data_IF_748004430358
#
_entry.id   IF_748004430358
#
_cell.length_a   1.000
_cell.length_b   1.000
_cell.length_c   1.000
_cell.angle_alpha   90.00
_cell.angle_beta   90.00
_cell.angle_gamma   90.00
#
_symmetry.space_group_name_H-M   'P 1'
#
loop_
_entity.id
_entity.type
_entity.pdbx_description
1 polymer ?
#
# COMPACT_ATOMS: atom_id res chain seq x y z
N UNK A 1 21.13 -11.12 -23.80
CA UNK A 1 20.70 -12.51 -23.34
C UNK A 1 21.46 -12.27 -22.07
N UNK A 2 20.66 -12.50 -20.40
CA UNK A 2 21.73 -12.84 -19.24
C UNK A 2 21.92 -13.87 -18.93
N UNK A 3 22.80 -14.61 -18.28
CA UNK A 3 23.25 -15.63 -18.01
C UNK A 3 22.67 -15.75 -16.49
N UNK A 4 22.67 -16.89 -16.00
CA UNK A 4 22.78 -17.33 -14.21
C UNK A 4 23.80 -16.54 -13.78
N UNK A 5 24.65 -16.92 -14.16
CA UNK A 5 26.21 -16.52 -13.64
C UNK A 5 26.14 -14.65 -13.75
N UNK A 6 25.65 -14.18 -14.51
CA UNK A 6 25.43 -12.54 -14.66
C UNK A 6 24.70 -11.67 -13.85
N UNK A 7 24.00 -12.82 -13.02
CA UNK A 7 22.56 -12.04 -12.35
C UNK A 7 23.31 -12.36 -10.70
N UNK A 8 24.33 -12.56 -10.10
CA UNK A 8 24.51 -12.66 -9.41
C UNK A 8 25.48 -11.43 -8.81
N UNK A 9 26.02 -10.74 -9.28
CA UNK A 9 26.81 -9.86 -9.44
C UNK A 9 25.96 -8.52 -9.29
N UNK A 10 25.00 -8.22 -10.01
CA UNK A 10 23.90 -7.02 -10.10
C UNK A 10 22.71 -7.27 -8.72
N UNK A 11 23.03 -8.70 -8.27
CA UNK A 11 21.96 -8.76 -6.74
C UNK A 11 22.64 -8.58 -6.19
N UNK A 12 24.19 -8.76 -5.81
CA UNK A 12 25.22 -8.65 -5.01
C UNK A 12 25.35 -7.17 -4.55
N UNK A 13 25.28 -6.51 -5.85
CA UNK A 13 25.92 -4.90 -5.94
C UNK A 13 24.56 -4.27 -5.31
N UNK A 14 23.36 -4.65 -5.87
CA UNK A 14 21.98 -4.09 -5.30
C UNK A 14 22.31 -4.13 -4.23
N UNK A 15 22.26 -5.36 -3.28
CA UNK A 15 22.28 -6.03 -1.98
C UNK A 15 23.20 -5.09 -1.23
N UNK A 16 23.99 -3.93 -1.53
CA UNK A 16 25.24 -3.28 -1.09
C UNK A 16 24.64 -2.22 -1.35
N UNK A 17 24.48 -1.40 -1.79
CA UNK A 17 24.12 -0.21 -2.85
C UNK A 17 22.79 0.37 -2.65
N UNK A 18 21.64 -0.54 -2.12
CA UNK A 18 20.14 -0.46 -1.93
C UNK A 18 19.62 0.66 -2.25
N UNK A 19 19.93 0.41 -4.03
CA UNK A 19 19.51 1.90 -4.92
C UNK A 19 17.90 2.34 -4.92
N UNK A 20 17.30 1.40 -4.54
CA UNK A 20 15.88 0.91 -4.39
C UNK A 20 14.94 1.77 -3.22
N UNK A 21 16.06 2.12 -2.41
CA UNK A 21 15.46 2.80 -1.05
C UNK A 21 15.98 4.11 -0.83
N UNK A 22 16.60 4.63 -2.18
CA UNK A 22 16.52 6.23 -2.08
C UNK A 22 15.85 7.05 -2.92
N UNK A 23 14.89 7.29 -2.75
CA UNK A 23 13.38 7.73 -2.52
C UNK A 23 13.72 9.02 -3.48
N UNK A 24 14.69 9.94 -3.06
CA UNK A 24 14.95 11.19 -4.08
C UNK A 24 15.94 11.02 -4.95
N UNK A 25 16.60 10.36 -5.38
CA UNK A 25 17.66 10.52 -5.87
C UNK A 25 17.89 8.79 -6.85
N UNK A 26 16.77 7.87 -6.65
CA UNK A 26 16.74 6.40 -7.24
C UNK A 26 17.42 6.62 -8.61
N UNK A 27 17.39 7.24 -9.60
CA UNK A 27 17.95 6.68 -10.73
C UNK A 27 19.44 7.13 -10.41
N UNK A 28 19.99 8.44 -9.88
CA UNK A 28 21.58 8.33 -10.22
C UNK A 28 22.34 6.66 -9.00
N UNK A 29 21.31 6.53 -8.09
CA UNK A 29 21.67 5.19 -6.89
C UNK A 29 21.45 4.31 -7.85
N UNK A 30 20.64 3.75 -9.11
CA UNK A 30 20.88 3.13 -10.35
C UNK A 30 22.01 3.13 -11.23
N UNK A 31 22.61 4.13 -11.87
CA UNK A 31 23.67 4.47 -12.36
C UNK A 31 24.56 4.22 -11.51
N UNK A 32 24.77 4.61 -10.30
CA UNK A 32 25.79 4.27 -10.02
C UNK A 32 26.24 2.80 -9.65
N UNK A 33 24.97 2.07 -8.87
CA UNK A 33 25.27 0.64 -9.28
C UNK A 33 25.65 -0.11 -10.57
N UNK A 34 25.22 0.48 -11.88
CA UNK A 34 25.35 0.07 -13.29
C UNK A 34 27.22 0.67 -13.35
N UNK A 35 27.83 1.86 -12.97
CA UNK A 35 29.55 1.80 -13.14
C UNK A 35 29.91 1.00 -12.26
N UNK A 36 29.49 0.83 -11.03
CA UNK A 36 30.40 -0.18 -10.62
C UNK A 36 30.43 -1.53 -10.53
N UNK A 37 29.20 -2.09 -11.88
CA UNK A 37 29.30 -3.82 -12.19
C UNK A 37 29.98 -3.23 -13.35
N UNK A 38 30.33 -2.09 -14.12
CA UNK A 38 31.28 -2.23 -15.33
C UNK A 38 32.54 -1.95 -15.43
N UNK A 39 33.22 -2.26 -13.65
CA UNK A 39 34.45 -2.08 -13.23
C UNK A 39 34.78 -3.54 -12.59
N UNK A 40 33.83 -4.40 -12.80
CA UNK A 40 33.70 -5.72 -12.30
C UNK A 40 34.87 -6.72 -13.22
N UNK A 41 36.04 -6.95 -12.63
CA UNK A 41 36.44 -7.80 -13.71
C UNK A 41 35.72 -9.07 -14.59
N UNK A 42 35.43 -9.45 -15.96
CA UNK A 42 35.13 -10.23 -15.87
C UNK A 42 33.16 -10.60 -16.12
N UNK A 43 33.03 -8.99 -15.43
CA UNK A 43 31.18 -8.77 -15.99
C UNK A 43 31.19 -8.29 -17.56
N UNK A 44 30.64 -9.22 -18.03
CA UNK A 44 30.23 -9.13 -19.63
C UNK A 44 29.73 -8.17 -19.98
N UNK A 45 28.63 -7.27 -19.39
CA UNK A 45 27.50 -6.08 -20.14
C UNK A 45 28.23 -5.09 -20.32
N UNK A 46 28.40 -5.15 -21.75
CA UNK A 46 29.26 -3.28 -22.16
C UNK A 46 27.99 -2.86 -22.35
N UNK A 47 28.21 -1.19 -21.92
CA UNK A 47 26.43 0.00 -21.78
C UNK A 47 26.13 -0.65 -21.14
N UNK A 48 26.13 -1.38 -20.05
CA UNK A 48 24.99 -1.20 -18.61
C UNK A 48 24.74 0.26 -17.88
N UNK A 49 23.30 0.68 -18.33
CA UNK A 49 22.97 2.00 -17.31
C UNK A 49 22.58 1.28 -15.97
N UNK A 50 21.96 2.23 -15.31
CA UNK A 50 21.42 2.42 -14.11
C UNK A 50 20.07 1.78 -14.72
N UNK A 51 19.26 2.27 -15.76
CA UNK A 51 17.81 1.07 -16.46
C UNK A 51 17.52 0.56 -16.56
N UNK A 52 18.77 -0.11 -17.23
CA UNK A 52 19.37 -1.66 -17.58
C UNK A 52 19.63 -2.16 -16.30
N UNK A 53 19.84 -1.85 -15.36
CA UNK A 53 20.31 -3.07 -14.27
C UNK A 53 19.25 -2.97 -13.37
N UNK A 54 18.17 -1.64 -13.19
CA UNK A 54 16.99 -1.46 -12.24
C UNK A 54 16.16 -2.56 -13.33
N UNK A 55 16.33 -2.48 -14.35
CA UNK A 55 15.13 -3.38 -15.36
C UNK A 55 15.11 -5.04 -14.65
N UNK A 56 16.47 -5.25 -15.04
CA UNK A 56 17.04 -6.88 -14.45
C UNK A 56 16.74 -6.92 -13.04
N UNK A 57 17.09 -6.32 -12.29
CA UNK A 57 16.85 -6.63 -10.97
C UNK A 57 15.36 -6.56 -10.74
N UNK A 58 14.35 -5.71 -11.11
CA UNK A 58 12.80 -6.02 -11.07
C UNK A 58 12.32 -7.40 -11.99
N UNK A 59 12.96 -7.79 -13.15
CA UNK A 59 12.65 -8.76 -13.31
C UNK A 59 12.73 -10.35 -12.80
N UNK A 60 14.54 -10.28 -12.12
CA UNK A 60 14.86 -11.22 -11.01
C UNK A 60 13.51 -11.28 -10.01
N UNK A 61 13.53 -10.66 -9.26
CA UNK A 61 12.41 -10.15 -8.34
C UNK A 61 11.24 -10.92 -8.70
N UNK A 62 10.70 -10.84 -9.75
CA UNK A 62 9.50 -11.08 -10.44
C UNK A 62 9.28 -12.51 -10.88
N UNK A 63 10.54 -12.88 -11.65
CA UNK A 63 10.31 -14.65 -11.61
C UNK A 63 10.82 -15.52 -10.10
N UNK A 64 11.85 -14.96 -9.38
CA UNK A 64 12.13 -15.59 -7.80
C UNK A 64 10.62 -15.74 -7.45
N UNK A 65 9.68 -14.52 -7.36
CA UNK A 65 8.13 -14.37 -7.05
C UNK A 65 7.00 -15.59 -7.06
N UNK A 66 7.25 -15.71 -8.17
CA UNK A 66 6.80 -17.21 -9.40
C UNK A 66 6.92 -18.34 -8.66
N UNK A 67 8.91 -18.07 -8.80
CA UNK A 67 9.33 -19.59 -7.81
C UNK A 67 8.89 -19.93 -6.46
N UNK A 68 8.58 -18.92 -5.47
CA UNK A 68 8.10 -19.19 -4.78
C UNK A 68 6.98 -19.50 -4.22
N UNK A 69 5.76 -18.65 -5.06
CA UNK A 69 4.63 -19.37 -5.07
C UNK A 69 4.82 -20.89 -5.52
N UNK A 70 5.40 -21.10 -6.79
CA UNK A 70 5.50 -22.71 -7.09
C UNK A 70 6.11 -23.52 -6.29
N UNK A 71 6.97 -23.39 -5.83
CA UNK A 71 7.80 -23.97 -5.04
C UNK A 71 7.03 -24.34 -3.47
N UNK A 72 6.25 -23.41 -3.53
CA UNK A 72 5.50 -24.00 -1.76
C UNK A 72 4.71 -25.27 -2.28
N UNK A 73 4.60 -25.46 -3.23
CA UNK A 73 4.09 -26.99 -3.84
C UNK A 73 4.84 -28.53 -4.21
N UNK A 74 5.83 -28.01 -4.36
CA UNK A 74 6.96 -28.91 -4.90
C UNK A 74 8.44 -28.91 -4.21
N UNK A 75 8.28 -29.04 -2.72
CA UNK A 75 9.44 -29.47 -1.82
C UNK A 75 9.80 -30.76 -1.83
N UNK A 76 11.48 -31.00 -2.72
CA UNK A 76 12.06 -32.19 -2.85
C UNK A 76 13.35 -32.11 -3.60
N UNK A 77 13.53 -30.65 -4.38
CA UNK A 77 14.94 -30.78 -5.33
C UNK A 77 15.74 -29.98 -4.34
N UNK A 78 17.04 -30.62 -5.07
CA UNK A 78 18.06 -30.08 -4.31
C UNK A 78 18.49 -29.21 -5.41
N UNK A 79 18.87 -27.72 -5.09
CA UNK A 79 19.40 -26.99 -6.40
C UNK A 79 20.91 -26.78 -5.90
N UNK A 80 21.37 -26.74 -6.76
CA UNK A 80 22.61 -25.75 -6.67
C UNK A 80 23.20 -24.51 -6.28
N UNK A 81 21.98 -23.36 -6.14
CA UNK A 81 22.02 -22.35 -6.26
C UNK A 81 21.45 -21.76 -5.06
N UNK A 82 22.12 -22.06 -3.87
CA UNK A 82 21.63 -21.22 -2.39
C UNK A 82 21.98 -20.01 -2.32
N UNK A 83 23.37 -19.39 -3.08
CA UNK A 83 23.65 -18.36 -2.77
C UNK A 83 22.80 -17.22 -3.55
N UNK A 84 21.71 -17.44 -4.78
CA UNK A 84 21.03 -16.28 -5.71
C UNK A 84 19.71 -16.61 -4.95
N UNK A 85 19.38 -17.54 -4.17
CA UNK A 85 18.27 -17.54 -3.98
C UNK A 85 18.29 -16.98 -2.68
N UNK A 86 19.19 -17.31 -1.74
CA UNK A 86 19.09 -16.69 -0.31
C UNK A 86 19.29 -14.68 -0.80
N UNK A 87 20.18 -14.09 -1.53
CA UNK A 87 19.67 -13.17 -1.73
C UNK A 87 18.93 -12.50 -2.36
N UNK A 88 18.11 -13.58 -3.35
CA UNK A 88 16.71 -12.81 -3.56
C UNK A 88 16.21 -12.80 -2.67
N UNK A 89 15.74 -13.72 -1.83
CA UNK A 89 14.66 -13.78 -0.17
C UNK A 89 15.10 -12.63 0.23
N UNK A 90 16.58 -12.03 0.72
CA UNK A 90 16.65 -10.98 1.44
C UNK A 90 16.54 -9.34 0.69
N UNK A 91 16.42 -9.71 -0.86
CA UNK A 91 16.46 -8.63 -1.02
C UNK A 91 14.88 -8.55 -1.77
N UNK A 92 14.18 -9.48 -1.32
CA UNK A 92 12.26 -9.09 -1.66
C UNK A 92 12.19 -8.76 -0.60
N UNK A 93 12.74 -9.12 0.50
CA UNK A 93 12.43 -8.75 2.09
C UNK A 93 12.56 -6.79 2.35
N UNK A 94 13.87 -6.65 1.61
CA UNK A 94 14.01 -5.66 1.87
C UNK A 94 13.53 -4.22 0.86
N UNK A 95 13.11 -5.03 -0.06
CA UNK A 95 12.33 -4.07 -1.27
C UNK A 95 11.07 -3.96 -1.20
N UNK A 96 10.21 -4.72 -0.15
CA UNK A 96 8.96 -4.62 -0.28
C UNK A 96 8.62 -3.84 1.56
N UNK A 97 9.78 -3.62 2.72
CA UNK A 97 9.92 -2.93 3.24
C UNK A 97 9.79 -1.59 2.97
N UNK A 98 10.84 -1.09 1.82
CA UNK A 98 11.18 0.17 1.25
C UNK A 98 9.74 0.60 0.70
N UNK A 99 9.44 -0.14 -0.34
CA UNK A 99 7.75 -0.07 -0.69
C UNK A 99 7.03 0.29 -0.13
N UNK A 100 6.42 0.15 1.18
CA UNK A 100 5.98 -0.10 2.13
C UNK A 100 5.74 1.15 2.70
N UNK A 101 7.43 1.14 3.37
CA UNK A 101 7.40 3.03 3.30
C UNK A 101 7.19 3.85 2.85
N UNK A 102 7.31 3.83 1.46
CA UNK A 102 7.65 4.94 0.52
C UNK A 102 5.38 4.69 0.31
N UNK A 103 5.08 4.20 0.49
CA UNK A 103 3.56 4.26 0.54
C UNK A 103 3.02 4.82 1.80
N UNK A 104 3.34 4.44 2.70
CA UNK A 104 3.21 5.22 3.98
C UNK A 104 3.52 6.65 3.75
N UNK A 105 4.71 7.52 3.42
CA UNK A 105 5.21 8.34 3.61
C UNK A 105 4.28 9.26 2.52
N UNK A 106 4.30 8.49 1.45
CA UNK A 106 3.18 8.98 0.16
C UNK A 106 1.81 8.93 0.98
N UNK A 107 1.23 8.37 1.93
CA UNK A 107 0.17 7.95 2.10
C UNK A 107 -0.14 9.61 3.49
N UNK A 108 0.60 9.64 4.41
CA UNK A 108 1.02 10.79 5.14
C UNK A 108 0.62 11.70 4.42
N UNK A 109 1.75 11.94 3.62
CA UNK A 109 1.91 13.30 2.91
C UNK A 109 0.70 13.84 2.42
N UNK A 110 -0.08 13.10 1.36
CA UNK A 110 -1.44 13.17 0.94
C UNK A 110 -2.42 13.52 2.10
N UNK A 111 -2.13 12.67 2.76
CA UNK A 111 -3.50 13.29 4.12
C UNK A 111 -3.52 14.61 4.82
N UNK A 112 -1.87 15.40 4.56
CA UNK A 112 -1.10 16.71 5.37
C UNK A 112 -2.10 17.82 3.79
N UNK A 113 -2.02 17.28 3.05
CA UNK A 113 -2.24 18.07 2.14
C UNK A 113 -3.88 18.10 1.74
N UNK A 114 -4.55 17.30 2.02
CA UNK A 114 -6.04 16.93 1.83
C UNK A 114 -6.27 17.91 3.11
N UNK A 115 -5.62 18.02 4.62
CA UNK A 115 -6.27 18.42 6.04
C UNK A 115 -6.23 19.95 5.55
N UNK A 116 -4.93 20.67 4.58
CA UNK A 116 -4.63 21.61 4.58
C UNK A 116 -5.25 22.12 3.74
N UNK A 117 -5.79 21.64 2.48
CA UNK A 117 -6.92 22.09 1.63
C UNK A 117 -8.03 22.41 2.42
N UNK A 118 -8.62 21.72 3.37
CA UNK A 118 -9.78 21.48 4.06
C UNK A 118 -9.95 22.65 4.79
N UNK A 119 -8.81 22.96 5.82
CA UNK A 119 -8.47 24.37 6.29
C UNK A 119 -8.90 25.45 5.71
N UNK A 120 -8.18 25.50 4.29
CA UNK A 120 -7.64 26.77 3.65
C UNK A 120 -9.68 26.54 2.90
N UNK A 121 -10.07 25.78 2.60
CA UNK A 121 -11.34 25.44 2.12
C UNK A 121 -12.29 26.75 3.02
N UNK A 122 -12.10 26.10 4.62
CA UNK A 122 -12.84 26.60 5.39
C UNK A 122 -13.14 28.03 5.81
N UNK A 123 -11.60 28.45 5.67
CA UNK A 123 -11.51 29.77 5.34
C UNK A 123 -12.41 30.78 4.47
N UNK A 124 -12.17 30.27 3.06
CA UNK A 124 -12.39 30.44 2.44
C UNK A 124 -14.48 31.15 2.40
N UNK A 125 -14.94 29.97 2.81
CA UNK A 125 -16.26 29.74 2.74
C UNK A 125 -16.91 30.58 4.14
N UNK A 126 -16.20 30.30 4.94
CA UNK A 126 -16.59 31.62 6.23
C UNK A 126 -16.55 33.08 5.72
N UNK A 127 -15.26 33.22 5.07
CA UNK A 127 -15.32 35.19 4.47
C UNK A 127 -16.18 34.81 3.14
N UNK A 128 -16.74 34.18 2.30
CA UNK A 128 -17.59 34.65 1.58
C UNK A 128 -19.48 34.58 2.47
N UNK A 129 -19.17 33.90 3.20
CA UNK A 129 -20.34 34.20 3.55
C UNK A 129 -20.30 35.62 4.98
N UNK A 130 -19.39 35.74 5.28
CA UNK A 130 -19.23 37.38 5.59
C UNK A 130 -19.16 38.69 5.03
N UNK A 131 -19.02 38.44 3.99
CA UNK A 131 -18.67 39.48 2.45
C UNK A 131 -19.92 39.96 1.76
N UNK A 132 -21.36 39.20 2.23
CA UNK A 132 -22.14 39.63 1.94
C UNK A 132 -23.12 40.55 2.51
N UNK A 133 -22.49 41.91 2.44
CA UNK A 133 -23.36 42.78 2.81
C UNK A 133 -24.74 43.09 2.34
N UNK A 134 -25.89 43.40 3.24
CA UNK A 134 -27.26 43.30 2.87
C UNK A 134 -27.25 44.73 2.46
N UNK A 135 -27.65 44.91 1.43
CA UNK A 135 -27.42 45.89 0.98
C UNK A 135 -28.82 46.72 1.15
N UNK A 136 -29.01 47.40 2.46
CA UNK A 136 -29.87 48.05 3.09
C UNK A 136 -30.00 49.21 2.28
N UNK A 137 -31.02 48.96 1.26
CA UNK A 137 -31.93 50.23 0.81
C UNK A 137 -33.38 50.44 1.50
N UNK A 138 -33.89 51.22 2.26
CA UNK A 138 -34.98 51.24 3.00
C UNK A 138 -36.45 51.29 2.27
N UNK A 139 -37.23 50.65 3.32
CA UNK A 139 -38.11 51.24 2.94
C UNK A 139 -39.50 50.92 4.48
N UNK A 140 -40.00 51.76 5.17
CA UNK A 140 -41.10 51.74 6.35
C UNK A 140 -42.01 50.23 6.02
N UNK A 141 -42.46 50.08 7.06
CA UNK A 141 -43.44 49.09 7.15
C UNK A 141 -43.72 48.16 8.17
N UNK A 142 -44.06 47.56 9.29
CA UNK A 142 -44.71 46.34 10.05
C UNK A 142 -43.44 45.36 9.37
N UNK A 143 -42.38 44.92 9.62
CA UNK A 143 -41.96 43.70 9.59
C UNK A 143 -40.91 43.06 10.37
N UNK A 144 -41.30 42.98 11.69
CA UNK A 144 -40.83 42.32 12.84
C UNK A 144 -41.48 40.83 12.09
N UNK A 145 -42.65 40.35 12.28
CA UNK A 145 -42.97 39.34 12.71
C UNK A 145 -42.62 38.03 11.68
N UNK A 146 -42.80 38.70 10.30
CA UNK A 146 -42.39 38.15 9.00
C UNK A 146 -41.06 37.71 8.75
N UNK A 147 -40.11 38.54 9.52
CA UNK A 147 -38.11 38.32 9.60
C UNK A 147 -37.79 37.90 10.88
N UNK A 148 -39.07 37.39 11.51
CA UNK A 148 -39.07 36.46 13.05
C UNK A 148 -39.39 35.17 12.41
N UNK A 149 -40.40 34.88 11.69
CA UNK A 149 -40.71 33.79 10.65
C UNK A 149 -39.75 33.30 9.56
N UNK A 150 -39.16 33.74 8.62
CA UNK A 150 -38.00 34.06 7.86
C UNK A 150 -36.82 33.62 8.53
N UNK A 151 -35.96 33.89 9.62
CA UNK A 151 -35.26 33.54 10.44
C UNK A 151 -35.42 32.10 11.01
N UNK A 152 -36.48 31.43 11.62
CA UNK A 152 -37.01 30.19 12.14
C UNK A 152 -37.02 29.82 11.22
N UNK A 153 -37.65 29.56 9.76
CA UNK A 153 -37.64 28.92 9.02
C UNK A 153 -35.97 28.39 8.36
N UNK A 154 -35.05 29.24 8.23
CA UNK A 154 -33.40 29.30 8.16
C UNK A 154 -32.53 28.15 9.14
N UNK A 155 -32.66 28.26 10.26
CA UNK A 155 -32.99 27.30 11.60
C UNK A 155 -33.18 26.11 11.11
N UNK A 156 -34.92 25.74 10.70
CA UNK A 156 -35.32 24.50 10.76
C UNK A 156 -34.26 23.87 9.61
N UNK A 157 -33.97 24.80 8.58
CA UNK A 157 -33.61 23.92 7.37
C UNK A 157 -32.34 23.66 7.53
N UNK A 158 -31.39 24.49 8.55
CA UNK A 158 -29.92 24.18 9.16
C UNK A 158 -29.89 22.80 10.08
N UNK A 159 -30.73 22.93 10.74
CA UNK A 159 -31.32 21.42 11.73
C UNK A 159 -31.22 20.36 10.94
N UNK A 160 -32.18 20.47 9.62
CA UNK A 160 -32.62 19.46 9.12
C UNK A 160 -31.76 19.25 8.14
N UNK A 161 -30.96 20.02 7.60
CA UNK A 161 -29.15 19.60 7.22
C UNK A 161 -28.51 18.66 7.73
N UNK A 162 -28.20 19.29 9.08
CA UNK A 162 -27.12 18.40 10.27
C UNK A 162 -27.64 17.16 10.56
N UNK A 163 -28.71 16.92 10.68
CA UNK A 163 -29.45 15.78 10.92
C UNK A 163 -29.54 14.85 10.07
N UNK A 164 -29.18 15.05 8.62
CA UNK A 164 -29.35 14.45 7.38
C UNK A 164 -27.49 13.88 7.34
N UNK A 165 -26.60 14.84 7.84
CA UNK A 165 -25.59 14.61 7.49
C UNK A 165 -25.34 13.47 9.06
N UNK A 166 -25.59 13.79 10.36
CA UNK A 166 -25.44 12.77 10.88
C UNK A 166 -25.38 11.70 10.70
N UNK A 167 -27.16 11.09 9.70
CA UNK A 167 -27.48 10.33 9.55
C UNK A 167 -26.87 9.42 8.56
N UNK A 168 -26.37 10.20 7.45
CA UNK A 168 -25.30 10.02 6.48
C UNK A 168 -23.84 9.21 6.98
N UNK A 169 -23.69 9.58 8.01
CA UNK A 169 -22.01 9.78 8.79
C UNK A 169 -22.42 8.35 9.51
N UNK A 170 -23.31 8.13 10.61
CA UNK A 170 -23.87 7.00 10.89
C UNK A 170 -23.59 5.85 10.01
N UNK A 171 -24.66 5.74 8.99
CA UNK A 171 -25.00 4.74 7.87
C UNK A 171 -23.12 4.44 7.25
N UNK A 172 -22.06 5.42 7.10
CA UNK A 172 -20.90 5.33 6.66
C UNK A 172 -20.07 4.40 7.61
N UNK A 173 -19.94 4.69 8.42
CA UNK A 173 -19.62 4.18 9.61
C UNK A 173 -20.03 2.69 10.11
N UNK A 174 -21.59 2.39 10.06
CA UNK A 174 -22.18 1.10 10.02
C UNK A 174 -21.64 0.20 8.59
N UNK A 175 -21.49 0.75 7.73
CA UNK A 175 -21.18 -0.18 6.46
C UNK A 175 -19.57 -0.55 6.74
N UNK A 176 -18.70 0.22 7.06
CA UNK A 176 -17.16 -0.02 7.57
C UNK A 176 -17.18 -1.17 8.47
N UNK A 177 -18.02 -0.60 9.22
CA UNK A 177 -17.97 -1.81 10.27
C UNK A 177 -18.49 -3.04 9.82
N UNK A 178 -19.37 -3.29 9.45
CA UNK A 178 -19.96 -4.32 8.47
C UNK A 178 -19.13 -5.00 7.45
N UNK A 179 -17.84 -4.31 6.58
CA UNK A 179 -17.10 -4.51 5.50
C UNK A 179 -15.71 -5.25 6.67
N UNK A 180 -15.59 -4.37 7.91
CA UNK A 180 -14.09 -5.10 9.05
C UNK A 180 -14.72 -6.41 9.43
N UNK A 181 -15.82 -6.36 9.76
CA UNK A 181 -16.36 -7.95 10.58
C UNK A 181 -16.60 -9.12 9.51
N UNK A 182 -16.52 -8.79 8.02
CA UNK A 182 -16.91 -9.50 6.53
C UNK A 182 -15.26 -9.82 6.52
N UNK A 183 -14.13 -8.79 6.69
CA UNK A 183 -12.94 -9.73 6.73
C UNK A 183 -12.27 -10.32 7.54
N UNK A 184 -12.74 -9.94 8.96
CA UNK A 184 -12.29 -10.95 10.18
C UNK A 184 -13.00 -11.96 9.68
N UNK A 185 -14.23 -12.61 9.25
CA UNK A 185 -14.70 -13.65 8.98
C UNK A 185 -14.12 -14.65 7.95
N UNK A 186 -13.49 -13.85 7.09
CA UNK A 186 -13.25 -14.19 5.95
C UNK A 186 -11.54 -14.77 6.19
N UNK A 187 -10.97 -14.37 7.39
CA UNK A 187 -9.51 -14.54 7.74
C UNK A 187 -9.95 -15.06 8.90
N UNK A 188 -10.66 -15.50 9.44
CA UNK A 188 -10.69 -16.84 10.24
C UNK A 188 -11.75 -18.10 9.65
N UNK A 189 -12.14 -17.82 8.76
CA UNK A 189 -12.47 -19.31 7.70
C UNK A 189 -11.21 -19.92 7.15
N UNK A 190 -10.32 -19.01 7.27
CA UNK A 190 -9.08 -19.40 6.21
C UNK A 190 -8.27 -19.73 7.32
N UNK A 191 -8.23 -19.39 8.34
CA UNK A 191 -7.30 -19.47 9.64
C UNK A 191 -7.90 -21.16 10.10
N UNK A 192 -9.26 -21.77 10.41
CA UNK A 192 -10.01 -22.63 10.22
C UNK A 192 -9.90 -23.82 8.97
N UNK A 193 -9.77 -23.44 8.00
CA UNK A 193 -9.77 -24.27 7.11
C UNK A 193 -8.39 -24.98 6.87
N UNK A 194 -7.13 -23.99 7.49
CA UNK A 194 -5.82 -24.26 7.81
C UNK A 194 -5.59 -25.43 8.73
N UNK A 195 -6.10 -25.31 9.76
CA UNK A 195 -6.31 -26.10 11.24
C UNK A 195 -6.68 -27.61 10.83
N UNK A 196 -8.20 -27.41 9.86
CA UNK A 196 -8.76 -28.84 9.48
C UNK A 196 -8.13 -29.46 8.59
N UNK A 197 -7.07 -28.93 7.53
CA UNK A 197 -6.34 -29.66 6.75
C UNK A 197 -4.87 -30.36 7.63
N UNK A 198 -4.15 -29.38 8.57
CA UNK A 198 -3.33 -29.57 9.20
C UNK A 198 -3.84 -30.99 9.98
N UNK A 199 -5.24 -31.19 10.66
CA UNK A 199 -5.91 -32.31 11.42
C UNK A 199 -6.36 -33.62 10.62
N UNK A 200 -6.27 -33.07 9.03
CA UNK A 200 -6.60 -34.24 8.72
C UNK A 200 -5.39 -34.76 7.99
N UNK A 201 -3.99 -34.09 7.67
CA UNK A 201 -3.14 -34.47 7.43
C UNK A 201 -2.13 -35.53 9.02
N UNK A 202 -2.44 -34.77 9.89
CA UNK A 202 -1.85 -35.20 11.17
C UNK A 202 -2.48 -36.87 11.24
N UNK A 203 -4.04 -37.09 10.85
CA UNK A 203 -4.61 -37.70 11.14
C UNK A 203 -4.21 -39.27 10.30
N UNK A 204 -4.22 -38.64 8.66
CA UNK A 204 -3.85 -39.63 7.89
C UNK A 204 -1.75 -40.06 8.59
N UNK A 205 -1.19 -39.32 8.81
CA UNK A 205 -0.38 -39.53 9.06
C UNK A 205 -0.16 -40.88 10.65
N UNK A 206 -0.61 -40.17 11.49
CA UNK A 206 -1.22 -41.18 12.61
C UNK A 206 -1.64 -43.00 11.64
N UNK A 207 -2.35 -42.76 10.94
CA UNK A 207 -2.37 -44.19 10.53
C UNK A 207 -2.12 -44.53 9.75
N UNK A 208 -0.64 -44.07 8.54
CA UNK A 208 0.55 -44.28 8.22
C UNK A 208 1.37 -44.99 9.17
N UNK A 209 1.74 -44.33 10.13
CA UNK A 209 2.37 -44.61 11.48
C UNK A 209 1.80 -46.29 11.96
N UNK A 210 0.73 -45.94 12.32
CA UNK A 210 -0.21 -47.59 12.91
C UNK A 210 0.27 -48.86 11.54
N UNK A 211 0.27 -48.53 10.17
CA UNK A 211 0.16 -49.59 9.37
C UNK A 211 1.71 -50.06 9.34
N UNK A 212 2.96 -48.96 9.72
CA UNK A 212 4.13 -49.41 9.56
C UNK A 212 4.62 -49.84 10.99
N UNK A 213 4.09 -49.94 11.98
CA UNK A 213 4.23 -50.44 12.89
C UNK A 213 3.69 -52.27 13.63
N UNK A 214 3.03 -52.85 12.70
CA UNK A 214 1.82 -53.88 12.63
C UNK A 214 3.06 -54.96 12.14
#
# INVERSE_FOLDING_TARGET
>A
WWSDADDISPLTQVNIDLPFKQAKNTTKAWDAVANKLCQVHGFGRIGLDGKKASSRFNQLLRVYRNFQESSKYLSGVEQDETGKIMLLDELIQLFDEASDERQAERATTAAKATEKEAAAGYVREQAMMRGRRKSNEGDDSTDSDVASRKRKAIFETQEHEIALEHERLEFKKYKFEMELQEREKDTMERIQQREDERKRNDDMMDLIRHLLHR
#
